data_IF_945480406923
#
_entry.id   IF_945480406923
#
_cell.length_a   1.000
_cell.length_b   1.000
_cell.length_c   1.000
_cell.angle_alpha   90.00
_cell.angle_beta   90.00
_cell.angle_gamma   90.00
#
_symmetry.space_group_name_H-M   'P 1'
#
loop_
_entity.id
_entity.type
_entity.pdbx_description
1 polymer ?
#
# COMPACT_ATOMS: atom_id res chain seq x y z
N UNK A 1 3.66 11.49 2.45
CA UNK A 1 2.46 12.75 2.74
C UNK A 1 2.00 12.44 4.41
N UNK A 2 2.13 14.06 4.37
CA UNK A 2 1.52 13.77 6.43
C UNK A 2 -0.19 13.31 5.74
N UNK A 3 -1.10 13.13 6.22
CA UNK A 3 -2.70 12.97 6.40
C UNK A 3 -3.35 11.97 5.74
N UNK A 4 -2.70 11.40 5.47
CA UNK A 4 -3.42 9.88 4.86
C UNK A 4 -3.54 8.81 5.83
N UNK A 5 -4.81 8.60 6.99
CA UNK A 5 -4.54 7.65 7.79
C UNK A 5 -4.43 6.19 7.61
N UNK A 6 -5.31 5.97 6.58
CA UNK A 6 -5.19 4.39 5.61
C UNK A 6 -3.40 3.84 5.87
N UNK A 7 -3.02 4.89 4.98
CA UNK A 7 -1.42 5.02 4.92
C UNK A 7 -0.80 4.31 6.03
N UNK A 8 -0.90 5.53 6.89
CA UNK A 8 -0.13 5.10 8.50
C UNK A 8 -1.05 3.95 9.56
N UNK A 9 -2.02 3.36 9.11
CA UNK A 9 -2.47 2.19 9.35
C UNK A 9 -1.94 1.30 8.44
N UNK A 10 -1.97 1.19 7.50
CA UNK A 10 -0.99 0.39 6.77
C UNK A 10 0.47 -0.39 6.69
N UNK A 11 1.30 0.83 7.26
CA UNK A 11 2.53 0.36 7.34
C UNK A 11 2.24 0.10 9.18
N UNK A 12 1.74 0.63 9.98
CA UNK A 12 1.44 -0.21 11.26
C UNK A 12 1.00 -1.55 11.27
N UNK A 13 0.71 -2.13 10.06
CA UNK A 13 -0.41 -3.38 10.08
C UNK A 13 0.85 -4.05 9.35
N UNK A 14 1.89 -3.69 8.55
CA UNK A 14 3.24 -4.21 8.34
C UNK A 14 4.13 -4.41 9.21
N UNK A 15 4.45 -3.67 9.72
CA UNK A 15 5.56 -3.29 10.85
C UNK A 15 5.06 -4.79 11.95
N UNK A 16 3.77 -4.52 11.97
CA UNK A 16 3.06 -5.54 13.05
C UNK A 16 3.52 -7.36 12.61
N UNK A 17 3.24 -7.56 11.08
CA UNK A 17 3.45 -8.70 10.19
C UNK A 17 5.29 -8.73 9.72
N UNK A 18 5.80 -7.84 9.55
CA UNK A 18 7.06 -8.10 9.10
C UNK A 18 7.79 -8.17 10.34
N UNK A 19 8.14 -7.54 11.68
CA UNK A 19 8.56 -7.23 12.65
C UNK A 19 9.96 -6.36 12.64
N UNK A 20 11.24 -6.90 12.75
CA UNK A 20 12.48 -6.04 13.19
C UNK A 20 12.71 -6.22 11.52
N UNK A 21 12.19 -6.80 10.23
CA UNK A 21 12.85 -6.48 9.06
C UNK A 21 12.13 -5.50 8.20
N UNK A 22 11.12 -4.97 9.13
CA UNK A 22 10.54 -3.42 8.74
C UNK A 22 10.80 -2.44 9.03
N UNK A 23 12.17 -2.16 9.39
CA UNK A 23 12.92 -1.26 10.44
C UNK A 23 13.07 -0.05 9.25
N UNK A 24 13.18 -0.35 8.31
CA UNK A 24 13.12 0.38 7.06
C UNK A 24 12.04 0.47 6.52
N UNK A 25 10.82 0.89 6.65
CA UNK A 25 10.06 1.00 5.28
C UNK A 25 10.19 1.86 4.27
N UNK A 26 11.08 2.33 3.70
CA UNK A 26 12.19 3.02 2.79
C UNK A 26 11.41 2.50 1.51
N UNK A 27 10.94 0.97 1.49
CA UNK A 27 10.32 0.16 0.16
C UNK A 27 9.09 0.40 -0.31
N UNK A 28 8.48 1.27 0.46
CA UNK A 28 6.75 1.78 0.08
C UNK A 28 6.83 2.91 -0.21
N UNK A 29 6.20 3.44 -1.01
CA UNK A 29 6.08 4.50 -1.44
C UNK A 29 4.70 4.67 -1.39
N UNK A 30 3.83 6.21 -1.80
CA UNK A 30 2.62 6.69 -1.93
C UNK A 30 2.79 8.00 -2.52
N UNK A 31 1.99 7.49 -3.77
CA UNK A 31 1.49 8.67 -4.56
C UNK A 31 -0.06 8.41 -4.91
N UNK A 32 -0.74 9.61 -5.41
CA UNK A 32 -1.80 10.12 -5.49
C UNK A 32 -1.78 11.40 -6.80
N UNK A 33 -3.18 11.02 -7.92
CA UNK A 33 -3.16 11.54 -8.88
C UNK A 33 -4.35 12.58 -8.72
N UNK A 34 -5.34 12.92 -9.72
CA UNK A 34 -6.99 13.23 -9.44
C UNK A 34 -7.67 12.48 -9.45
N UNK A 35 -7.53 10.97 -9.66
CA UNK A 35 -8.48 10.00 -10.06
C UNK A 35 -7.91 8.79 -9.03
N UNK A 36 -6.53 9.12 -8.94
CA UNK A 36 -5.89 7.50 -8.32
C UNK A 36 -4.97 7.48 -7.58
N UNK A 37 -5.17 6.47 -6.54
CA UNK A 37 -4.05 6.47 -5.44
C UNK A 37 -3.10 5.51 -5.73
N UNK A 38 -1.77 5.33 -5.07
CA UNK A 38 -0.92 4.29 -5.71
C UNK A 38 -0.22 4.01 -4.32
N UNK A 39 0.17 2.81 -4.35
CA UNK A 39 1.14 2.40 -3.00
C UNK A 39 1.83 1.15 -3.87
N UNK A 40 3.60 1.97 -4.18
CA UNK A 40 4.64 1.09 -4.90
C UNK A 40 5.57 0.61 -3.90
N UNK A 41 5.57 -0.97 -4.10
CA UNK A 41 6.40 -1.58 -2.76
C UNK A 41 7.25 -2.19 -3.76
N UNK A 42 8.63 -1.90 -3.10
CA UNK A 42 10.12 -2.21 -3.89
C UNK A 42 10.65 -3.69 -3.03
N UNK A 43 10.35 -3.83 -2.28
CA UNK A 43 11.21 -4.79 -1.00
C UNK A 43 9.67 -5.97 -0.78
N UNK A 44 10.37 -6.76 0.07
CA UNK A 44 8.54 -7.67 0.90
C UNK A 44 7.89 -7.82 0.01
N UNK A 45 7.92 -7.96 -1.58
CA UNK A 45 6.76 -7.45 -1.98
C UNK A 45 5.81 -8.87 -2.00
N UNK A 46 5.35 -9.58 -1.72
CA UNK A 46 4.71 -10.88 -1.60
C UNK A 46 3.76 -11.02 -0.13
N UNK A 47 5.01 -10.14 0.87
CA UNK A 47 4.08 -10.04 2.27
C UNK A 47 3.54 -8.74 2.34
N UNK A 48 4.06 -7.78 1.80
CA UNK A 48 3.61 -6.57 1.65
C UNK A 48 2.03 -6.57 1.11
N UNK A 49 2.18 -7.55 -0.47
CA UNK A 49 0.72 -7.61 -1.04
C UNK A 49 -0.15 -8.34 -0.41
N UNK A 50 0.31 -9.34 0.15
CA UNK A 50 -0.69 -10.19 1.01
C UNK A 50 -1.74 -9.07 2.04
N UNK A 51 -0.24 -8.10 3.17
CA UNK A 51 -0.98 -7.64 3.95
C UNK A 51 -2.17 -6.42 3.32
N UNK A 52 -1.51 -5.60 2.42
CA UNK A 52 -2.52 -4.62 1.69
C UNK A 52 -3.56 -5.39 1.49
N UNK A 53 -3.27 -6.70 0.11
CA UNK A 53 -4.69 -7.11 -0.41
C UNK A 53 -6.27 -7.62 0.83
N UNK A 54 -5.50 -8.39 2.20
CA UNK A 54 -6.22 -8.69 2.91
C UNK A 54 -7.07 -7.03 3.22
N UNK A 55 -6.46 -6.36 3.72
CA UNK A 55 -7.46 -4.99 4.06
C UNK A 55 -7.87 -4.53 3.47
N UNK A 56 -7.21 -4.06 2.34
CA UNK A 56 -8.76 -3.71 0.75
C UNK A 56 -9.77 -5.15 0.95
N UNK A 57 -9.82 -6.09 0.73
CA UNK A 57 -10.83 -7.34 0.04
C UNK A 57 -11.66 -7.23 1.46
N UNK A 58 -11.30 -6.98 2.68
CA UNK A 58 -11.91 -7.07 3.88
C UNK A 58 -12.92 -5.48 3.76
N UNK A 59 -12.41 -4.50 3.46
CA UNK A 59 -13.34 -3.25 3.13
C UNK A 59 -14.24 -3.35 1.79
N UNK A 60 -13.49 -4.31 0.84
CA UNK A 60 -14.53 -4.41 -0.46
C UNK A 60 -14.08 -3.15 -1.18
N UNK A 61 -12.58 -2.66 -1.08
CA UNK A 61 -11.93 -1.50 -2.32
C UNK A 61 -11.70 -2.89 -3.63
N UNK A 62 -12.05 -2.17 -4.20
CA UNK A 62 -11.48 -2.63 -6.03
C UNK A 62 -10.12 -1.85 -6.26
N UNK A 63 -8.66 -2.85 -6.19
CA UNK A 63 -7.98 -2.44 -6.96
C UNK A 63 -7.36 -2.99 -7.88
N UNK A 64 -6.20 -2.19 -8.58
CA UNK A 64 -5.72 -3.50 -9.54
C UNK A 64 -4.14 -3.15 -9.15
N UNK A 65 -2.83 -4.54 -9.83
CA UNK A 65 -1.48 -4.52 -9.40
C UNK A 65 -1.37 -4.54 -10.94
N UNK A 66 -0.28 -3.00 -10.78
CA UNK A 66 0.33 -3.23 -12.05
C UNK A 66 2.17 -3.49 -11.21
N UNK A 67 2.60 -4.77 -12.30
CA UNK A 67 4.46 -4.95 -11.89
C UNK A 67 5.44 -4.21 -12.32
N UNK A 68 6.36 -3.55 -11.42
CA UNK A 68 7.27 -3.13 -11.88
C UNK A 68 9.03 -3.76 -12.46
N UNK A 69 9.13 -3.59 -13.87
CA UNK A 69 10.13 -4.63 -14.01
C UNK A 69 11.53 -3.23 -14.42
N UNK A 70 12.75 -3.75 -13.88
CA UNK A 70 13.69 -3.60 -14.38
C UNK A 70 14.90 -4.86 -15.62
N UNK A 71 15.93 -4.44 -15.86
CA UNK A 71 17.00 -5.05 -16.75
C UNK A 71 17.48 -6.51 -16.02
N UNK A 72 16.99 -6.22 -14.37
CA UNK A 72 17.51 -7.44 -13.50
C UNK A 72 15.84 -8.89 -12.90
N UNK A 73 14.89 -8.03 -13.99
CA UNK A 73 13.40 -8.98 -13.37
C UNK A 73 12.69 -7.99 -12.68
N UNK A 74 11.67 -8.50 -12.22
CA UNK A 74 10.96 -7.82 -10.86
C UNK A 74 11.32 -7.38 -9.96
N UNK A 75 11.14 -5.79 -9.94
CA UNK A 75 12.05 -4.54 -8.54
C UNK A 75 10.26 -4.18 -8.20
N UNK A 76 9.32 -4.47 -8.31
CA UNK A 76 8.56 -3.71 -7.35
C UNK A 76 6.88 -4.11 -7.68
N UNK A 77 6.10 -3.97 -7.36
CA UNK A 77 4.49 -3.65 -7.98
C UNK A 77 3.99 -2.27 -7.54
N UNK A 78 2.88 -1.66 -8.20
CA UNK A 78 1.96 -0.91 -8.17
C UNK A 78 0.37 -1.48 -7.58
N UNK A 79 0.18 -0.62 -6.69
CA UNK A 79 -1.34 -0.94 -6.30
C UNK A 79 -1.86 0.07 -6.52
N UNK A 80 -3.03 0.33 -7.17
CA UNK A 80 -3.81 1.20 -7.41
C UNK A 80 -5.21 0.76 -7.77
N UNK A 81 -6.01 2.14 -6.71
CA UNK A 81 -7.34 2.50 -6.35
C UNK A 81 -7.60 3.97 -6.21
N UNK A 82 -8.55 3.72 -6.60
CA UNK A 82 -9.62 5.39 -7.18
C UNK A 82 -9.60 6.07 -5.42
N UNK A 83 -9.17 7.43 -5.89
CA UNK A 83 -9.17 8.32 -4.48
C UNK A 83 -9.90 8.66 -3.82
N UNK A 84 -11.76 7.94 -4.46
CA UNK A 84 -12.61 8.08 -3.53
C UNK A 84 -12.64 6.96 -2.64
N UNK A 85 -12.09 5.88 -3.02
CA UNK A 85 -11.87 4.54 -2.08
C UNK A 85 -10.87 4.80 -0.89
N UNK A 86 -9.69 5.73 -1.52
CA UNK A 86 -8.87 6.29 -0.54
C UNK A 86 -9.25 7.20 0.57
N UNK A 87 -10.30 7.80 0.14
CA UNK A 87 -10.91 8.84 1.11
C UNK A 87 -11.85 8.01 2.04
N UNK A 88 -12.82 7.27 1.59
CA UNK A 88 -13.76 6.29 2.40
C UNK A 88 -12.60 5.56 3.48
N UNK A 89 -11.46 4.64 3.23
CA UNK A 89 -10.42 4.34 4.18
C UNK A 89 -10.13 4.83 5.02
N UNK A 90 -9.53 6.28 4.45
CA UNK A 90 -8.83 7.26 5.40
C UNK A 90 -10.35 7.43 6.30
N UNK A 91 -11.53 8.17 6.17
CA UNK A 91 -12.38 7.79 7.18
C UNK A 91 -13.06 6.72 8.03
N UNK A 92 -12.88 5.84 7.35
CA UNK A 92 -13.01 3.96 8.48
C UNK A 92 -11.79 4.25 9.42
N UNK A 93 -10.46 4.44 9.13
CA UNK A 93 -9.44 4.30 10.11
C UNK A 93 -9.32 5.27 10.69
N UNK A 94 -9.64 6.68 10.74
CA UNK A 94 -9.59 7.66 11.43
C UNK A 94 -10.15 7.55 13.01
N UNK A 95 -8.80 7.23 13.87
CA UNK A 95 -9.13 6.74 15.53
C UNK A 95 -9.30 8.36 15.96
#
# INVERSE_FOLDING_TARGET
>A
MKGDVFFDYFLKSLRFHLGDRCKDIGFIEFAKDENNSFIIIKDYILESLVVLSNILSKERIVFSCGVIHSKGGVTGVEVCMNVLELERLNNLYKI
#
